data_IF_373674517931
#
_entry.id   IF_373674517931
#
_cell.length_a   1.000
_cell.length_b   1.000
_cell.length_c   1.000
_cell.angle_alpha   90.00
_cell.angle_beta   90.00
_cell.angle_gamma   90.00
#
_symmetry.space_group_name_H-M   'P 1'
#
loop_
_entity.id
_entity.type
_entity.pdbx_description
1 polymer ?
#
# COMPACT_ATOMS: atom_id res chain seq x y z
N UNK A 1 23.68 13.86 15.00
CA UNK A 1 24.41 13.48 13.82
C UNK A 1 24.46 11.93 14.20
N UNK A 2 25.39 11.37 14.93
CA UNK A 2 25.94 9.73 14.86
C UNK A 2 24.38 8.91 15.86
N UNK A 3 23.80 9.28 16.73
CA UNK A 3 22.77 8.27 17.35
C UNK A 3 21.66 8.42 15.74
N UNK A 4 21.19 8.95 15.12
CA UNK A 4 20.25 8.76 14.30
C UNK A 4 21.29 7.85 12.87
N UNK A 5 22.87 7.93 12.83
CA UNK A 5 23.15 7.18 12.16
C UNK A 5 23.05 5.37 12.43
N UNK A 6 23.39 5.62 13.82
CA UNK A 6 23.53 4.11 14.10
C UNK A 6 22.33 3.51 14.38
N UNK A 7 21.05 4.35 14.47
CA UNK A 7 19.46 3.78 14.42
C UNK A 7 18.92 3.86 12.80
N UNK A 8 19.27 4.51 11.85
CA UNK A 8 19.20 3.89 10.08
C UNK A 8 20.34 2.74 10.02
N UNK A 9 21.80 1.83 10.68
CA UNK A 9 22.24 1.47 10.61
C UNK A 9 21.66 0.12 10.92
N UNK A 10 21.20 -0.15 11.92
CA UNK A 10 20.29 -1.04 12.66
C UNK A 10 19.48 -1.54 11.93
N UNK A 11 18.77 -0.36 11.38
CA UNK A 11 17.02 -0.45 10.26
C UNK A 11 17.61 -1.51 9.46
N UNK A 12 18.82 -0.91 8.61
CA UNK A 12 18.95 -1.46 7.33
C UNK A 12 19.62 -2.82 7.62
N UNK A 13 20.08 -2.93 8.58
CA UNK A 13 20.67 -4.84 9.06
C UNK A 13 19.25 -5.48 9.11
N UNK A 14 18.50 -5.14 9.96
CA UNK A 14 17.39 -5.83 10.15
C UNK A 14 16.77 -5.92 8.93
N UNK A 15 16.64 -5.12 8.19
CA UNK A 15 16.17 -5.49 6.71
C UNK A 15 16.84 -6.60 6.15
N UNK A 16 18.10 -6.50 5.82
CA UNK A 16 19.22 -7.60 5.37
C UNK A 16 18.86 -8.79 6.19
N UNK A 17 18.68 -8.84 7.26
CA UNK A 17 18.80 -10.11 7.96
C UNK A 17 17.27 -10.54 7.97
N UNK A 18 16.40 -10.31 7.43
CA UNK A 18 14.78 -10.40 7.03
C UNK A 18 14.97 -10.69 5.51
N UNK A 19 15.33 -10.07 4.71
CA UNK A 19 15.97 -10.64 3.45
C UNK A 19 16.74 -12.13 3.48
N UNK A 20 17.63 -11.86 4.49
CA UNK A 20 18.50 -13.08 4.19
C UNK A 20 17.57 -14.13 4.92
N UNK A 21 17.09 -14.44 6.37
CA UNK A 21 16.10 -15.17 6.39
C UNK A 21 15.39 -15.75 5.02
N UNK A 22 14.95 -15.31 5.03
CA UNK A 22 13.78 -15.76 3.62
C UNK A 22 14.17 -16.42 2.87
N UNK A 23 15.66 -15.48 2.43
CA UNK A 23 16.31 -15.85 1.23
C UNK A 23 16.81 -17.59 1.89
N UNK A 24 17.50 -18.30 2.90
CA UNK A 24 17.78 -19.07 3.40
C UNK A 24 16.83 -20.13 3.28
N UNK A 25 15.13 -19.58 4.03
CA UNK A 25 14.38 -20.51 3.87
C UNK A 25 13.51 -21.02 2.27
N UNK A 26 14.06 -20.67 1.41
CA UNK A 26 13.84 -20.51 -0.02
C UNK A 26 14.59 -21.19 -0.14
N UNK A 27 16.11 -21.29 -0.17
CA UNK A 27 17.34 -21.99 -0.88
C UNK A 27 17.34 -23.50 -0.13
N UNK A 28 17.24 -23.79 1.45
CA UNK A 28 16.68 -24.63 1.52
C UNK A 28 15.54 -25.43 1.48
N UNK A 29 14.82 -24.96 0.68
CA UNK A 29 13.44 -25.58 0.35
C UNK A 29 12.22 -26.02 1.12
N UNK A 30 12.11 -25.25 2.24
CA UNK A 30 11.38 -25.29 3.43
C UNK A 30 10.37 -24.61 3.04
N UNK A 31 10.30 -23.35 1.78
CA UNK A 31 9.67 -22.75 1.58
C UNK A 31 9.12 -23.07 -0.06
N UNK A 32 7.96 -23.55 0.19
CA UNK A 32 7.59 -24.59 -1.29
C UNK A 32 6.97 -23.03 -2.61
N UNK A 33 6.90 -23.64 -3.32
CA UNK A 33 6.44 -22.40 -5.10
C UNK A 33 4.93 -21.94 -4.13
N UNK A 34 4.13 -22.59 -3.64
CA UNK A 34 2.88 -22.25 -2.77
C UNK A 34 3.29 -21.09 -2.18
N UNK A 35 4.14 -21.48 -1.02
CA UNK A 35 4.84 -20.11 0.15
C UNK A 35 4.97 -18.93 -0.20
N UNK A 36 6.14 -19.19 -1.64
CA UNK A 36 6.53 -18.04 -2.27
C UNK A 36 5.31 -17.25 -2.96
N UNK A 37 4.41 -17.58 -3.51
CA UNK A 37 3.64 -16.77 -4.11
C UNK A 37 2.91 -16.29 -3.03
N UNK A 38 2.78 -16.83 -1.66
CA UNK A 38 1.89 -16.08 -0.54
C UNK A 38 2.34 -15.02 -0.46
N UNK A 39 3.73 -14.96 -0.07
CA UNK A 39 4.91 -14.09 0.26
C UNK A 39 4.77 -12.67 -0.58
N UNK A 40 4.63 -12.79 -1.86
CA UNK A 40 4.97 -12.41 -3.21
C UNK A 40 3.20 -11.12 -2.88
N UNK A 41 2.37 -11.94 -2.63
CA UNK A 41 1.03 -11.27 -2.76
C UNK A 41 0.81 -10.82 -0.78
N UNK A 42 1.41 -10.97 -0.08
CA UNK A 42 1.72 -9.85 1.26
C UNK A 42 2.39 -8.96 0.98
N UNK A 43 3.27 -9.02 0.78
CA UNK A 43 4.90 -7.88 0.37
C UNK A 43 4.08 -6.92 -1.03
N UNK A 44 3.05 -7.20 -1.67
CA UNK A 44 2.12 -6.49 -2.76
C UNK A 44 1.31 -5.47 -1.79
N UNK A 45 0.05 -6.43 -0.76
CA UNK A 45 -0.40 -5.99 0.11
C UNK A 45 -0.17 -5.25 1.60
N UNK A 46 1.17 -4.98 1.07
CA UNK A 46 2.15 -3.52 2.42
C UNK A 46 2.31 -2.74 1.49
N UNK A 47 2.58 -3.11 0.14
CA UNK A 47 2.88 -1.73 -0.40
C UNK A 47 1.30 -0.75 -0.64
N UNK A 48 -0.26 -1.34 -0.92
CA UNK A 48 -1.02 -1.05 -0.78
C UNK A 48 -1.86 -0.64 0.80
N UNK A 49 -1.38 -1.01 1.37
CA UNK A 49 -1.56 -0.74 2.84
C UNK A 49 -1.10 0.37 3.54
N UNK A 50 0.63 0.47 3.23
CA UNK A 50 1.48 1.50 3.49
C UNK A 50 0.90 2.68 2.51
N UNK A 51 0.74 2.87 1.23
CA UNK A 51 0.00 3.80 0.64
C UNK A 51 -1.25 4.20 1.11
N UNK A 52 -2.25 3.55 1.03
CA UNK A 52 -3.74 3.87 1.74
C UNK A 52 -3.94 4.37 3.05
N UNK A 53 -2.71 3.62 3.74
CA UNK A 53 -2.53 4.19 5.34
C UNK A 53 -2.37 5.45 5.77
N UNK A 54 -1.70 5.90 4.42
CA UNK A 54 -0.38 7.70 4.27
C UNK A 54 -2.05 8.31 4.10
N UNK A 55 -3.31 8.24 3.10
CA UNK A 55 -4.47 8.69 2.82
C UNK A 55 -4.91 8.91 4.19
N UNK A 56 -5.66 7.50 4.24
CA UNK A 56 -6.69 7.71 5.23
C UNK A 56 -6.06 7.61 6.61
N UNK A 57 -5.29 7.04 7.33
CA UNK A 57 -4.61 7.57 8.62
C UNK A 57 -4.03 8.32 8.58
N UNK A 58 -3.05 9.02 8.48
CA UNK A 58 -2.05 10.20 8.27
C UNK A 58 -2.63 11.50 7.96
N UNK A 59 -3.16 11.15 6.83
CA UNK A 59 -4.25 13.00 6.01
C UNK A 59 -5.41 13.13 6.68
N UNK A 60 -6.23 11.92 6.98
CA UNK A 60 -7.70 12.01 7.45
C UNK A 60 -8.69 12.00 6.27
N UNK A 61 -8.05 11.45 4.61
CA UNK A 61 -8.81 11.53 4.31
C UNK A 61 -9.56 10.21 4.22
N UNK A 62 -10.17 9.83 4.34
CA UNK A 62 -11.28 8.46 3.86
C UNK A 62 -11.48 8.35 2.11
N UNK A 63 -11.05 7.64 1.84
CA UNK A 63 -10.73 7.09 0.38
C UNK A 63 -10.98 5.99 0.06
N UNK A 64 -11.49 5.11 -1.13
CA UNK A 64 -12.29 3.86 -1.66
C UNK A 64 -11.61 3.87 -3.10
N UNK A 65 -11.05 4.47 -3.52
CA UNK A 65 -10.44 4.77 -4.93
C UNK A 65 -8.77 4.09 -5.17
N UNK A 66 -8.32 3.44 -4.21
CA UNK A 66 -7.31 2.98 -4.12
C UNK A 66 -6.96 1.79 -5.07
N UNK A 67 -7.99 0.65 -5.41
CA UNK A 67 -7.79 -0.17 -6.38
C UNK A 67 -8.08 0.45 -8.03
N UNK A 68 -8.39 1.80 -7.85
CA UNK A 68 -8.52 1.98 -9.75
C UNK A 68 -6.99 2.80 -10.04
N UNK A 69 -6.53 3.38 -8.92
CA UNK A 69 -4.95 3.48 -9.34
C UNK A 69 -3.97 2.28 -8.91
N UNK A 70 -4.50 1.40 -8.88
CA UNK A 70 -3.88 0.00 -9.03
C UNK A 70 -3.99 -0.37 -9.97
N UNK A 71 -5.22 -0.38 -10.59
CA UNK A 71 -5.23 -0.92 -11.65
C UNK A 71 -4.58 0.05 -13.24
N UNK A 72 -4.31 1.43 -13.29
CA UNK A 72 -3.46 1.86 -13.89
C UNK A 72 -2.07 1.57 -13.97
N UNK A 73 -1.29 1.52 -13.10
CA UNK A 73 -0.35 0.69 -12.72
C UNK A 73 -0.23 -0.35 -13.14
N UNK A 74 -1.14 -2.08 -13.33
CA UNK A 74 -1.41 -2.97 -13.52
C UNK A 74 -1.38 -2.84 -15.18
N UNK A 75 -2.19 -2.39 -15.67
CA UNK A 75 -2.44 -2.26 -16.61
C UNK A 75 -1.15 -1.26 -18.24
N UNK A 76 -0.98 -0.55 -17.27
CA UNK A 76 0.67 0.14 -17.85
C UNK A 76 1.66 -0.91 -17.94
N UNK A 77 1.97 -1.72 -17.09
CA UNK A 77 3.17 -3.09 -16.77
C UNK A 77 2.37 -4.32 -17.83
N UNK A 78 0.90 -4.72 -17.92
CA UNK A 78 0.89 -5.62 -18.68
C UNK A 78 0.87 -5.59 -20.55
N UNK A 79 0.50 -3.44 -20.64
CA UNK A 79 0.30 -3.16 -22.39
C UNK A 79 1.78 -3.25 -22.33
N UNK A 80 2.98 -2.94 -22.17
CA UNK A 80 4.44 -2.42 -22.06
C UNK A 80 5.06 -3.83 -22.39
N UNK A 81 4.68 -4.83 -20.46
CA UNK A 81 4.95 -5.93 -21.07
C UNK A 81 5.41 -7.38 -21.80
N UNK A 82 3.75 -7.26 -22.31
CA UNK A 82 3.29 -8.21 -23.57
C UNK A 82 4.03 -7.72 -24.64
N UNK A 83 3.98 -6.51 -25.02
CA UNK A 83 5.26 -5.93 -26.52
C UNK A 83 6.15 -6.77 -25.95
N UNK A 84 6.59 -6.21 -25.03
CA UNK A 84 8.55 -6.04 -24.71
C UNK A 84 8.70 -6.84 -23.37
N UNK A 85 8.85 -8.10 -23.68
CA UNK A 85 9.32 -9.24 -22.59
C UNK A 85 10.29 -9.13 -21.54
N UNK A 86 11.23 -7.93 -21.42
CA UNK A 86 12.31 -7.35 -20.85
C UNK A 86 12.30 -6.74 -19.50
N UNK A 87 13.14 -6.68 -18.71
CA UNK A 87 12.40 -6.52 -17.28
C UNK A 87 12.34 -4.53 -17.19
N UNK A 88 13.41 -4.63 -18.56
CA UNK A 88 13.93 -2.83 -18.39
C UNK A 88 12.32 -2.08 -18.95
N UNK A 89 11.87 -3.01 -19.81
CA UNK A 89 10.61 -2.40 -20.44
C UNK A 89 9.31 -2.54 -18.83
N UNK A 90 9.49 -3.60 -18.51
CA UNK A 90 8.75 -4.02 -17.01
C UNK A 90 8.85 -2.30 -16.19
N UNK A 91 9.98 -2.30 -15.82
CA UNK A 91 10.76 -0.67 -15.05
C UNK A 91 10.21 0.12 -15.31
N UNK A 92 10.20 0.57 -16.83
CA UNK A 92 9.79 1.80 -17.61
C UNK A 92 8.18 2.02 -17.40
N UNK A 93 7.57 0.98 -17.72
CA UNK A 93 6.06 0.69 -17.57
C UNK A 93 5.27 1.05 -16.08
N UNK A 94 6.21 0.11 -15.04
CA UNK A 94 6.13 0.59 -13.73
C UNK A 94 6.18 1.86 -13.22
N UNK A 95 7.21 2.52 -13.95
CA UNK A 95 7.34 3.97 -13.41
C UNK A 95 6.54 5.13 -14.39
N UNK A 96 5.76 4.72 -15.96
CA UNK A 96 5.12 5.54 -16.53
C UNK A 96 3.94 5.06 -15.82
N UNK A 97 2.99 4.21 -15.25
CA UNK A 97 2.02 3.75 -14.64
C UNK A 97 2.10 4.99 -13.29
N UNK A 98 3.18 4.40 -12.58
CA UNK A 98 3.23 5.70 -11.74
C UNK A 98 2.89 6.78 -11.49
N UNK A 99 3.51 7.18 -12.49
CA UNK A 99 3.59 8.64 -13.07
C UNK A 99 1.95 8.92 -13.68
N UNK A 100 1.24 8.62 -14.68
CA UNK A 100 -0.40 8.22 -14.53
C UNK A 100 -0.78 8.13 -13.65
N UNK A 101 -1.08 7.56 -12.67
CA UNK A 101 -1.87 7.20 -11.59
C UNK A 101 -1.65 8.57 -10.81
N UNK A 102 -0.28 9.65 -10.88
CA UNK A 102 -0.03 10.22 -10.06
C UNK A 102 -1.07 11.42 -10.45
N UNK A 103 -0.62 11.93 -12.12
CA UNK A 103 -1.43 12.90 -12.25
C UNK A 103 -2.98 12.53 -12.65
N UNK A 104 -4.01 11.68 -12.81
CA UNK A 104 -4.72 11.72 -12.92
C UNK A 104 -4.86 11.40 -11.32
N UNK A 105 -4.46 11.18 -9.95
CA UNK A 105 -4.66 11.80 -8.56
C UNK A 105 -4.83 13.06 -8.61
N UNK A 106 -3.74 13.66 -9.06
CA UNK A 106 -3.56 15.45 -9.05
C UNK A 106 -5.29 16.02 -9.89
N UNK A 107 -5.10 15.57 -11.29
CA UNK A 107 -6.69 15.82 -11.28
C UNK A 107 -7.76 15.90 -10.88
N UNK A 108 -8.02 14.92 -10.43
CA UNK A 108 -9.22 14.38 -9.57
C UNK A 108 -9.19 14.73 -8.36
N UNK A 109 -8.07 14.38 -7.54
CA UNK A 109 -7.85 15.25 -6.12
C UNK A 109 -8.49 16.65 -6.34
N UNK A 110 -7.83 17.47 -6.91
CA UNK A 110 -8.17 18.91 -6.95
C UNK A 110 -9.87 19.03 -6.22
N UNK A 111 -10.92 18.26 -7.08
CA UNK A 111 -12.22 18.81 -7.25
C UNK A 111 -13.07 18.09 -5.81
N UNK A 112 -12.35 16.17 -5.76
CA UNK A 112 -12.60 15.64 -4.46
C UNK A 112 -12.45 15.74 -3.34
N UNK A 113 -11.19 16.19 -3.31
CA UNK A 113 -10.59 16.88 -1.81
C UNK A 113 -11.28 18.11 -1.50
N UNK A 114 -12.14 18.67 -1.80
CA UNK A 114 -12.92 19.73 -1.38
C UNK A 114 -14.17 19.13 -0.20
N UNK A 115 -14.21 17.76 -0.68
CA UNK A 115 -15.73 17.14 0.11
C UNK A 115 -14.85 16.67 1.37
N UNK A 116 -15.75 16.55 2.33
CA UNK A 116 -15.16 15.74 3.53
C UNK A 116 -16.29 14.15 4.46
N UNK A 117 -15.80 13.81 4.91
CA UNK A 117 -16.26 12.90 5.42
C UNK A 117 -16.63 11.65 4.45
N UNK A 118 -17.83 11.11 4.33
CA UNK A 118 -18.12 9.96 3.33
C UNK A 118 -18.48 10.46 2.53
N UNK A 119 -18.53 11.94 1.80
CA UNK A 119 -18.69 12.51 0.24
C UNK A 119 -17.61 11.89 -0.08
N UNK A 120 -16.34 12.31 0.44
CA UNK A 120 -14.63 12.27 -0.31
C UNK A 120 -14.86 10.40 -0.53
N UNK A 121 -15.34 9.47 0.32
CA UNK A 121 -15.17 8.46 0.03
C UNK A 121 -16.19 7.79 -1.51
N UNK A 122 -16.96 8.32 -0.97
CA UNK A 122 -18.16 8.30 -2.45
C UNK A 122 -17.23 8.97 -3.96
N UNK A 123 -16.69 10.05 -3.95
CA UNK A 123 -16.20 10.44 -4.92
C UNK A 123 -15.26 9.93 -5.34
N UNK A 124 -14.50 9.36 -4.08
CA UNK A 124 -13.29 8.69 -4.67
C UNK A 124 -13.47 7.13 -4.93
N UNK A 125 -14.37 6.93 -4.84
CA UNK A 125 -15.21 5.05 -5.66
C UNK A 125 -15.55 5.47 -6.52
N UNK A 126 -16.21 6.24 -7.28
CA UNK A 126 -16.80 6.76 -8.16
C UNK A 126 -15.50 7.32 -9.43
N UNK A 127 -14.30 7.82 -8.87
CA UNK A 127 -13.13 8.12 -9.70
C UNK A 127 -12.39 6.41 -9.68
N UNK A 128 -12.84 5.73 -9.01
CA UNK A 128 -11.94 4.14 -9.15
C UNK A 128 -12.35 3.88 -10.45
N UNK A 129 -14.24 3.84 -10.44
CA UNK A 129 -15.45 3.04 -10.54
C UNK A 129 -14.88 4.05 -12.47
N UNK A 130 -14.51 5.06 -12.70
CA UNK A 130 -14.30 5.68 -13.99
C UNK A 130 -13.26 5.30 -14.63
N UNK A 131 -11.81 5.18 -13.83
CA UNK A 131 -10.84 4.58 -14.06
C UNK A 131 -11.30 2.84 -14.65
N UNK A 132 -11.62 2.28 -14.19
CA UNK A 132 -12.42 0.68 -14.69
C UNK A 132 -13.23 0.62 -15.84
N UNK A 133 -13.77 1.69 -15.68
CA UNK A 133 -14.78 1.63 -17.11
C UNK A 133 -14.30 2.16 -18.23
N UNK A 134 -13.31 3.20 -18.11
CA UNK A 134 -12.25 3.69 -19.47
C UNK A 134 -11.48 2.33 -19.56
N UNK A 135 -10.87 1.77 -18.64
CA UNK A 135 -10.41 0.64 -19.08
C UNK A 135 -10.99 -0.84 -20.16
N UNK A 136 -11.88 -0.64 -19.60
CA UNK A 136 -13.18 -1.35 -20.58
C UNK A 136 -13.31 -1.58 -21.21
N UNK A 137 -13.41 0.30 -21.63
CA UNK A 137 -13.65 0.87 -23.22
C UNK A 137 -12.50 1.13 -23.80
N UNK A 138 -11.44 0.69 -23.77
CA UNK A 138 -10.20 1.07 -24.25
C UNK A 138 -10.11 0.47 -25.42
N UNK A 139 -10.87 -0.54 -25.43
CA UNK A 139 -10.64 -1.16 -27.23
C UNK A 139 -9.65 -2.10 -27.18
N UNK A 140 -8.83 -2.09 -27.94
CA UNK A 140 -7.68 -3.16 -28.57
C UNK A 140 -6.60 -2.82 -28.00
N UNK A 141 -6.56 -1.78 -27.53
CA UNK A 141 -5.12 -1.59 -26.18
C UNK A 141 -4.99 -2.18 -24.72
N UNK A 142 -6.52 -2.10 -24.33
CA UNK A 142 -6.89 -3.39 -23.08
C UNK A 142 -7.76 -4.15 -22.91
N UNK A 143 -8.30 -4.89 -24.50
CA UNK A 143 -8.45 -6.03 -25.24
C UNK A 143 -10.33 -5.99 -23.99
N UNK A 144 -10.67 -4.78 -23.35
CA UNK A 144 -12.09 -4.61 -23.15
C UNK A 144 -12.11 -5.36 -21.77
N UNK A 145 -13.40 -5.98 -21.28
CA UNK A 145 -13.69 -6.62 -20.38
C UNK A 145 -12.79 -8.21 -20.17
N UNK A 146 -12.60 -8.39 -21.02
CA UNK A 146 -11.67 -9.80 -21.15
C UNK A 146 -10.29 -9.38 -20.30
N UNK A 147 -9.74 -8.42 -20.27
CA UNK A 147 -8.27 -7.92 -19.94
C UNK A 147 -7.61 -8.37 -20.64
N UNK A 148 -6.15 -8.28 -19.88
CA UNK A 148 -5.01 -8.67 -20.95
C UNK A 148 -4.24 -10.02 -20.42
N UNK A 149 -3.78 -11.39 -20.68
CA UNK A 149 -3.83 -12.61 -20.13
C UNK A 149 -2.11 -12.62 -21.36
N UNK A 150 -1.25 -13.82 -20.60
CA UNK A 150 -0.19 -14.13 -21.18
C UNK A 150 0.75 -13.00 -20.78
N UNK A 151 0.76 -12.31 -19.62
CA UNK A 151 1.65 -11.15 -19.35
C UNK A 151 3.00 -12.22 -18.64
N UNK A 152 4.34 -12.08 -19.29
CA UNK A 152 5.53 -12.85 -18.62
C UNK A 152 5.71 -12.50 -17.19
N UNK A 153 6.06 -13.62 -16.21
CA UNK A 153 6.41 -13.43 -14.93
C UNK A 153 7.28 -12.58 -14.57
N UNK A 154 7.78 -11.48 -14.29
CA UNK A 154 8.50 -10.70 -13.95
C UNK A 154 8.88 -10.43 -12.59
N UNK A 155 8.03 -10.62 -12.02
CA UNK A 155 7.42 -10.46 -10.52
C UNK A 155 8.26 -11.25 -9.91
N UNK A 156 9.56 -11.62 -9.14
CA UNK A 156 9.61 -12.33 -7.87
C UNK A 156 9.12 -11.76 -6.18
N UNK A 157 9.31 -12.49 -5.24
CA UNK A 157 9.94 -12.50 -4.17
C UNK A 157 10.40 -11.23 -3.69
N UNK A 158 11.54 -11.23 -4.35
CA UNK A 158 12.79 -10.34 -4.26
C UNK A 158 12.77 -9.16 -4.42
N UNK A 159 12.11 -9.05 -5.80
CA UNK A 159 11.68 -7.81 -6.29
C UNK A 159 10.27 -7.22 -5.14
N UNK A 160 9.30 -7.59 -5.15
CA UNK A 160 8.36 -7.17 -4.08
C UNK A 160 8.60 -6.72 -3.12
N UNK A 161 9.68 -7.48 -2.41
CA UNK A 161 10.60 -7.22 -0.92
C UNK A 161 11.25 -5.96 -1.15
N UNK A 162 11.77 -5.97 -2.07
CA UNK A 162 12.75 -4.62 -2.52
C UNK A 162 11.81 -3.49 -2.11
N UNK A 163 10.80 -3.54 -3.28
CA UNK A 163 9.56 -2.24 -3.49
C UNK A 163 8.98 -2.37 -2.25
N UNK A 164 8.43 -3.27 -1.38
CA UNK A 164 7.64 -3.13 -0.17
C UNK A 164 8.50 -2.19 1.06
N UNK A 165 9.84 -2.37 1.02
CA UNK A 165 10.87 -1.70 1.83
C UNK A 165 10.79 0.00 1.60
N UNK A 166 10.95 -0.06 -0.23
CA UNK A 166 10.97 1.33 -0.45
C UNK A 166 10.00 1.88 -0.24
N UNK A 167 8.79 1.33 -0.62
CA UNK A 167 7.88 2.23 -0.01
C UNK A 167 7.60 2.45 0.77
N UNK A 168 7.90 1.70 2.12
CA UNK A 168 8.07 1.63 3.39
C UNK A 168 8.97 3.05 4.23
N UNK A 169 10.10 2.67 3.51
CA UNK A 169 11.26 3.57 3.67
C UNK A 169 10.66 5.62 3.10
N UNK A 170 10.23 5.63 2.25
CA UNK A 170 9.53 6.83 1.08
C UNK A 170 8.47 7.26 2.27
N UNK A 171 7.71 6.21 2.29
CA UNK A 171 6.84 7.00 3.40
C UNK A 171 6.82 7.64 4.38
N UNK A 172 7.69 6.73 5.15
CA UNK A 172 8.34 7.09 6.92
C UNK A 172 9.24 8.12 6.35
N UNK A 173 9.72 8.69 5.06
CA UNK A 173 11.01 10.03 5.22
C UNK A 173 9.39 10.97 4.56
N UNK A 174 8.57 10.97 4.23
CA UNK A 174 7.47 11.55 3.84
C UNK A 174 6.89 12.07 5.20
N UNK A 175 6.18 11.51 5.61
CA UNK A 175 6.06 11.58 7.10
C UNK A 175 7.02 12.22 8.16
N UNK A 176 8.50 12.78 8.15
CA UNK A 176 9.35 12.73 8.75
C UNK A 176 9.74 13.96 7.97
N UNK A 177 9.08 14.78 6.95
CA UNK A 177 9.65 15.50 6.09
C UNK A 177 8.46 17.15 6.89
N UNK A 178 8.77 17.80 6.51
CA UNK A 178 8.02 19.56 7.17
C UNK A 178 6.58 19.29 6.18
N UNK A 179 6.24 18.87 5.28
CA UNK A 179 5.11 18.61 4.42
C UNK A 179 4.13 17.00 4.97
N UNK A 180 4.82 16.47 5.57
CA UNK A 180 4.51 15.01 6.23
C UNK A 180 3.62 15.81 7.95
N UNK A 181 4.69 16.75 8.64
CA UNK A 181 4.29 17.41 9.78
C UNK A 181 3.01 18.01 9.42
N UNK A 182 3.34 18.52 8.51
CA UNK A 182 1.31 19.70 7.54
C UNK A 182 0.62 19.11 7.70
N UNK A 183 0.99 17.74 7.01
CA UNK A 183 -0.21 16.75 6.81
C UNK A 183 -0.92 16.06 8.25
N UNK A 184 0.16 15.60 9.21
CA UNK A 184 -0.55 15.41 10.29
C UNK A 184 -1.50 16.70 11.16
N UNK A 185 -1.15 17.56 11.17
CA UNK A 185 -1.34 18.71 11.28
C UNK A 185 -2.84 19.21 11.14
N UNK A 186 -3.14 18.91 9.42
CA UNK A 186 -4.27 18.73 8.83
C UNK A 186 -5.41 17.84 9.61
N UNK A 187 -5.10 16.92 9.71
CA UNK A 187 -6.08 15.55 10.36
C UNK A 187 -6.04 15.85 11.79
N UNK A 188 -5.56 15.91 12.25
CA UNK A 188 -6.27 16.79 13.88
C UNK A 188 -6.84 17.60 13.95
N UNK A 189 -6.56 18.63 13.21
CA UNK A 189 -7.60 19.94 13.32
C UNK A 189 -7.25 20.34 12.22
N UNK A 190 -8.44 20.60 10.46
CA UNK A 190 -8.15 21.68 9.59
C UNK A 190 -8.49 22.59 10.04
N UNK A 191 -9.28 23.29 10.80
CA UNK A 191 -8.94 24.54 11.06
C UNK A 191 -7.96 25.28 11.59
N UNK A 192 -8.02 24.80 12.88
CA UNK A 192 -6.44 24.90 13.45
C UNK A 192 -5.63 25.42 12.19
N UNK A 193 -5.53 24.41 11.46
CA UNK A 193 -4.23 24.28 10.91
C UNK A 193 -4.56 25.18 9.60
N UNK A 194 -5.26 25.84 9.10
CA UNK A 194 -5.54 26.89 7.93
C UNK A 194 -6.03 28.22 8.64
N UNK A 195 -5.90 28.20 10.39
CA UNK A 195 -5.81 29.84 11.39
C UNK A 195 -4.43 30.24 11.16
N UNK A 196 -3.48 29.39 11.04
CA UNK A 196 -2.24 28.94 11.19
C UNK A 196 -1.18 29.20 9.93
N UNK A 197 -2.03 29.12 8.85
CA UNK A 197 -1.31 29.56 7.13
C UNK A 197 -1.34 28.23 6.45
N UNK A 198 -1.71 26.84 7.20
CA UNK A 198 -1.70 25.33 6.21
C UNK A 198 -2.43 25.57 5.12
N UNK A 199 -1.97 25.42 3.41
CA UNK A 199 -2.80 25.05 2.68
C UNK A 199 -3.22 23.66 3.29
N UNK A 200 -4.27 23.30 3.18
CA UNK A 200 -4.93 22.32 3.74
C UNK A 200 -4.94 21.24 2.91
N UNK A 201 -5.24 21.75 1.18
CA UNK A 201 -5.88 21.30 0.13
C UNK A 201 -4.62 20.58 -0.36
N UNK A 202 -3.53 21.99 -0.77
CA UNK A 202 -2.15 21.35 -1.16
C UNK A 202 -1.72 20.18 -0.19
N UNK A 203 -1.69 19.88 1.05
CA UNK A 203 -1.13 18.89 1.69
C UNK A 203 -1.84 17.97 1.56
N UNK A 204 -3.20 17.50 1.27
CA UNK A 204 -4.08 16.76 1.27
C UNK A 204 -4.09 16.47 -0.58
N UNK A 205 -3.73 16.77 -1.16
CA UNK A 205 -3.64 16.40 -2.55
C UNK A 205 -1.97 15.59 -2.51
N UNK A 206 -1.15 16.33 -2.24
CA UNK A 206 0.23 15.73 -2.09
C UNK A 206 0.42 14.27 -1.81
N UNK A 207 -0.33 14.14 -0.55
CA UNK A 207 -0.92 12.60 0.31
C UNK A 207 -1.27 11.33 -1.04
N UNK A 208 -2.37 12.50 -1.41
CA UNK A 208 -3.23 11.36 -2.44
C UNK A 208 -2.52 10.78 -3.55
N UNK A 209 -1.77 12.05 -4.05
CA UNK A 209 -1.08 11.41 -5.22
C UNK A 209 0.17 10.62 -5.13
N UNK A 210 0.55 10.61 -3.57
CA UNK A 210 1.38 9.75 -3.36
C UNK A 210 1.48 8.39 -3.07
N UNK A 211 -0.28 8.14 -2.26
CA UNK A 211 -0.64 7.29 -2.08
C UNK A 211 -0.91 6.60 -3.65
N UNK A 212 -1.71 7.10 -4.53
CA UNK A 212 -2.02 6.87 -5.79
C UNK A 212 -0.73 5.70 -6.03
N UNK A 213 0.51 6.59 -6.38
CA UNK A 213 1.89 6.55 -6.90
C UNK A 213 2.23 4.90 -5.99
N UNK A 214 2.14 4.91 -4.99
CA UNK A 214 2.18 3.24 -4.22
C UNK A 214 1.41 2.70 -4.87
N UNK A 215 0.47 2.74 -4.93
CA UNK A 215 -0.93 1.41 -5.32
C UNK A 215 -0.77 1.19 -7.15
N UNK A 216 -0.30 2.51 -7.85
CA UNK A 216 0.02 1.98 -9.28
C UNK A 216 1.59 0.87 -9.17
N UNK A 217 2.35 0.96 -8.43
CA UNK A 217 3.49 0.22 -8.23
C UNK A 217 3.14 -0.93 -7.71
N UNK A 218 2.18 -1.19 -6.69
CA UNK A 218 1.97 -2.64 -6.39
C UNK A 218 0.94 -3.01 -7.46
N UNK A 219 0.16 -2.37 -8.12
CA UNK A 219 -0.57 -2.59 -9.41
C UNK A 219 0.32 -3.30 -10.23
N UNK A 220 1.33 -2.73 -10.76
CA UNK A 220 2.14 -2.99 -11.83
C UNK A 220 2.85 -4.50 -11.48
N UNK A 221 3.77 -4.73 -9.96
CA UNK A 221 4.07 -5.65 -9.49
C UNK A 221 3.11 -7.25 -9.64
N UNK A 222 1.63 -7.17 -9.34
CA UNK A 222 0.68 -7.65 -9.35
C UNK A 222 0.31 -8.37 -10.56
N UNK A 223 0.90 -7.35 -11.71
CA UNK A 223 0.62 -7.68 -12.97
C UNK A 223 1.46 -8.66 -13.45
N UNK A 224 3.08 -8.51 -13.14
CA UNK A 224 4.21 -9.57 -13.23
C UNK A 224 3.97 -10.98 -12.45
N UNK A 225 2.72 -10.36 -11.35
CA UNK A 225 3.13 -11.74 -10.33
C UNK A 225 2.05 -12.62 -11.02
N UNK A 226 0.62 -12.30 -11.29
CA UNK A 226 -0.70 -12.82 -11.31
C UNK A 226 -0.43 -13.81 -13.31
N UNK A 227 0.19 -12.61 -13.93
CA UNK A 227 0.47 -13.20 -15.59
C UNK A 227 -0.78 -12.56 -16.14
N UNK A 228 -1.44 -11.90 -15.25
CA UNK A 228 -3.09 -11.75 -16.35
C UNK A 228 -3.67 -10.15 -15.66
N UNK A 229 -4.45 -9.54 -16.42
CA UNK A 229 -4.81 -8.03 -15.69
C UNK A 229 -6.27 -8.29 -15.87
N UNK A 230 -7.45 -8.09 -15.34
CA UNK A 230 -8.56 -8.13 -15.60
C UNK A 230 -9.26 -7.22 -14.87
N UNK A 231 -10.10 -6.14 -15.56
CA UNK A 231 -10.93 -4.84 -15.18
C UNK A 231 -11.78 -5.35 -13.48
N UNK A 232 -12.14 -6.59 -13.78
CA UNK A 232 -13.02 -6.72 -12.45
C UNK A 232 -12.37 -6.88 -11.36
N UNK A 233 -10.95 -7.00 -11.34
CA UNK A 233 -10.12 -7.27 -10.38
C UNK A 233 -10.10 -6.32 -9.60
N UNK A 234 -9.91 -5.39 -9.87
CA UNK A 234 -9.85 -3.85 -9.75
C UNK A 234 -11.16 -2.97 -9.12
N UNK A 235 -12.04 -3.75 -8.53
CA UNK A 235 -13.38 -3.18 -8.48
C UNK A 235 -12.87 -2.68 -6.88
N UNK A 236 -14.15 -1.82 -6.87
CA UNK A 236 -14.54 -1.40 -5.11
C UNK A 236 -13.97 -2.20 -3.91
N UNK A 237 -14.65 -3.68 -4.40
CA UNK A 237 -14.25 -4.83 -3.33
C UNK A 237 -12.93 -4.47 -3.04
N UNK A 238 -12.02 -4.98 -3.97
CA UNK A 238 -10.61 -4.71 -3.70
C UNK A 238 -9.92 -3.53 -2.92
N UNK A 239 -10.63 -2.26 -3.45
CA UNK A 239 -9.97 -0.68 -2.26
C UNK A 239 -10.70 -1.51 -1.04
N UNK A 240 -11.47 -2.27 -0.61
CA UNK A 240 -12.13 -2.71 0.50
C UNK A 240 -11.13 -3.66 1.41
N UNK A 241 -10.69 -4.47 0.54
CA UNK A 241 -9.55 -5.57 1.18
C UNK A 241 -8.66 -4.85 1.85
N UNK A 242 -7.83 -3.96 0.81
CA UNK A 242 -6.95 -2.91 0.99
C UNK A 242 -7.24 -2.32 2.61
N UNK A 243 -8.52 -1.68 2.61
CA UNK A 243 -9.11 -0.84 3.37
C UNK A 243 -8.73 -1.95 4.81
N UNK A 244 -9.42 -3.12 5.17
CA UNK A 244 -9.41 -3.44 6.05
C UNK A 244 -7.86 -3.69 6.44
N UNK A 245 -6.98 -4.02 5.65
CA UNK A 245 -5.73 -4.11 5.86
C UNK A 245 -5.85 -2.85 6.78
N UNK A 246 -5.72 -2.10 6.31
CA UNK A 246 -5.54 -0.96 7.04
C UNK A 246 -6.22 -0.14 8.35
N UNK A 247 -7.10 -0.78 8.79
CA UNK A 247 -8.01 -0.36 9.74
C UNK A 247 -7.75 -1.65 10.97
N UNK A 248 -7.66 -2.66 10.45
CA UNK A 248 -7.06 -3.94 11.05
C UNK A 248 -5.92 -3.57 11.86
N UNK A 249 -4.62 -3.32 11.31
CA UNK A 249 -3.21 -2.58 11.23
C UNK A 249 -3.22 -1.87 12.41
N UNK A 250 -4.47 -0.80 12.19
CA UNK A 250 -4.30 0.73 12.76
C UNK A 250 -4.09 2.00 12.32
N UNK A 251 -5.58 2.92 12.07
CA UNK A 251 -5.26 4.07 11.17
C UNK A 251 -4.11 5.19 11.78
N UNK A 252 -3.10 5.25 10.87
CA UNK A 252 -1.99 5.75 11.41
C UNK A 252 -0.82 5.23 11.88
N UNK A 253 -0.55 4.48 11.78
CA UNK A 253 0.48 3.13 12.10
C UNK A 253 0.74 2.67 10.48
N UNK A 254 2.24 3.01 10.35
CA UNK A 254 2.97 1.82 9.17
C UNK A 254 2.70 0.53 9.57
N UNK A 255 3.81 0.37 10.82
CA UNK A 255 4.13 -0.69 11.65
C UNK A 255 2.55 -1.40 11.65
N UNK A 256 1.87 -1.13 11.68
CA UNK A 256 0.30 -1.50 12.29
C UNK A 256 0.36 -1.99 11.24
N UNK A 257 -0.01 -1.79 9.76
CA UNK A 257 -0.38 -2.07 8.66
C UNK A 257 0.66 -3.09 7.79
N UNK A 258 1.72 -3.09 7.77
CA UNK A 258 2.87 -4.34 8.20
C UNK A 258 2.34 -5.40 8.88
N UNK A 259 1.92 -5.57 9.86
CA UNK A 259 1.44 -6.30 10.55
C UNK A 259 0.41 -7.58 10.22
N UNK A 260 -0.81 -6.32 10.07
CA UNK A 260 -1.55 -6.65 9.49
C UNK A 260 -1.79 -7.37 8.37
N UNK A 261 -0.87 -6.66 7.07
CA UNK A 261 -0.81 -7.18 5.35
C UNK A 261 -0.10 -8.87 6.04
N UNK A 262 0.80 -8.83 7.05
CA UNK A 262 1.26 -9.93 7.13
C UNK A 262 0.76 -11.71 7.54
N UNK A 263 -0.29 -10.71 9.25
CA UNK A 263 -1.44 -11.58 9.42
C UNK A 263 -2.27 -12.08 8.61
N UNK A 264 -3.27 -11.13 8.04
CA UNK A 264 -4.45 -11.20 7.14
C UNK A 264 -3.90 -12.61 6.35
N UNK A 265 -2.78 -12.07 4.94
CA UNK A 265 -1.67 -12.73 4.36
C UNK A 265 -2.03 -14.16 4.45
N UNK A 266 -1.21 -14.61 6.14
CA UNK A 266 -1.13 -15.92 6.91
C UNK A 266 -2.92 -16.40 6.83
N UNK A 267 -3.69 -15.62 7.49
CA UNK A 267 -4.57 -16.65 7.63
C UNK A 267 -5.54 -16.55 6.30
N UNK A 268 -5.32 -15.75 5.76
CA UNK A 268 -5.96 -16.27 3.94
C UNK A 268 -5.47 -17.40 3.28
N UNK A 269 -4.07 -18.03 3.65
CA UNK A 269 -3.57 -18.90 3.31
C UNK A 269 -4.22 -20.23 4.42
N UNK A 270 -4.18 -20.10 5.92
CA UNK A 270 -4.67 -21.04 6.44
C UNK A 270 -6.40 -21.72 6.11
N UNK A 271 -6.41 -20.26 5.80
CA UNK A 271 -7.99 -20.61 5.10
C UNK A 271 -8.65 -21.17 3.94
N UNK A 272 -7.60 -20.87 3.20
CA UNK A 272 -7.41 -21.51 1.67
C UNK A 272 -8.24 -22.31 1.40
N UNK A 273 -8.42 -24.04 1.94
CA UNK A 273 -9.30 -25.13 1.88
C UNK A 273 -10.71 -25.11 2.56
N UNK A 274 -11.01 -23.98 3.21
CA UNK A 274 -12.36 -23.96 3.51
C UNK A 274 -12.83 -22.36 2.84
N UNK A 275 -12.77 -22.13 1.78
CA UNK A 275 -13.03 -20.91 0.82
C UNK A 275 -14.85 -20.83 1.31
N UNK A 276 -15.38 -21.63 1.43
CA UNK A 276 -16.63 -21.04 1.55
C UNK A 276 -17.23 -20.25 3.21
N UNK A 277 -16.07 -20.15 3.99
CA UNK A 277 -16.29 -20.11 5.46
C UNK A 277 -15.13 -19.08 5.68
N UNK A 278 -14.14 -18.96 4.61
CA UNK A 278 -12.96 -17.95 4.69
C UNK A 278 -13.20 -16.47 5.06
N UNK A 279 -14.43 -15.73 3.87
CA UNK A 279 -14.77 -14.45 4.47
C UNK A 279 -15.60 -14.47 5.43
N UNK A 280 -16.71 -15.60 6.48
CA UNK A 280 -17.40 -15.41 7.12
C UNK A 280 -15.93 -15.00 8.68
N UNK A 281 -14.66 -16.04 8.19
CA UNK A 281 -13.99 -16.37 9.48
C UNK A 281 -13.41 -14.49 9.54
N UNK A 282 -13.29 -14.03 7.92
CA UNK A 282 -12.15 -12.83 7.82
C UNK A 282 -12.59 -11.47 8.58
N UNK A 283 -14.61 -11.89 8.04
CA UNK A 283 -15.32 -10.73 8.74
C UNK A 283 -15.42 -10.40 9.96
N UNK A 284 -15.65 -11.69 10.43
CA UNK A 284 -15.69 -12.27 12.27
C UNK A 284 -14.27 -11.90 12.90
N UNK A 285 -13.16 -11.94 12.23
CA UNK A 285 -11.93 -11.38 13.03
C UNK A 285 -12.17 -9.97 12.98
N UNK A 286 -12.20 -9.22 12.08
CA UNK A 286 -12.41 -7.91 11.91
C UNK A 286 -13.46 -7.33 12.50
N UNK A 287 -14.42 -7.63 13.18
CA UNK A 287 -15.60 -7.08 14.10
C UNK A 287 -14.93 -7.81 15.38
N UNK A 288 -14.53 -8.52 15.87
CA UNK A 288 -13.74 -8.90 17.03
C UNK A 288 -12.81 -7.71 16.90
N UNK A 289 -12.08 -7.54 16.29
CA UNK A 289 -10.64 -6.60 16.71
C UNK A 289 -11.23 -5.44 16.94
N UNK A 290 -12.30 -4.64 16.06
CA UNK A 290 -12.85 -3.66 16.13
C UNK A 290 -13.83 -3.54 17.06
N UNK A 291 -14.24 -4.46 17.90
CA UNK A 291 -14.51 -3.90 19.25
C UNK A 291 -13.68 -4.16 20.43
N UNK A 292 -13.03 -5.32 20.22
CA UNK A 292 -11.96 -5.39 21.70
C UNK A 292 -10.90 -4.33 21.26
N UNK A 293 -10.30 -3.64 19.99
CA UNK A 293 -9.21 -2.91 19.39
C UNK A 293 -9.79 -1.88 18.75
N UNK A 294 -10.70 -0.46 19.04
CA UNK A 294 -11.36 0.22 18.47
C UNK A 294 -10.10 0.80 17.19
N UNK A 295 -9.08 0.90 17.85
CA UNK A 295 -7.58 1.66 17.08
C UNK A 295 -6.77 0.73 16.36
N UNK A 296 -7.12 -0.52 16.03
CA UNK A 296 -6.80 -1.54 15.52
C UNK A 296 -6.00 -2.46 15.58
N UNK A 297 -5.22 -3.33 15.59
CA UNK A 297 -3.57 -4.37 16.67
C UNK A 297 -2.89 -3.71 17.75
N UNK A 298 -2.60 -2.32 16.55
CA UNK A 298 -1.43 -1.61 16.95
C UNK A 298 -1.82 -0.42 17.57
N UNK A 299 -2.84 -0.19 17.37
CA UNK A 299 -3.45 1.40 17.19
C UNK A 299 -2.59 2.79 16.27
N UNK A 300 -1.85 3.41 17.15
CA UNK A 300 -1.20 4.37 16.88
C UNK A 300 0.38 4.11 17.01
N UNK A 301 0.52 2.77 17.90
CA UNK A 301 1.96 2.62 18.08
C UNK A 301 2.89 2.24 16.79
N UNK A 302 3.89 2.68 16.59
CA UNK A 302 5.04 2.74 15.88
C UNK A 302 6.32 2.78 16.63
N UNK A 303 6.80 1.03 15.74
CA UNK A 303 8.16 0.38 16.17
C UNK A 303 9.36 1.56 15.96
N UNK A 304 9.73 1.65 17.14
CA UNK A 304 11.06 3.25 17.26
C UNK A 304 11.89 2.71 17.69
N UNK A 305 13.29 2.34 17.29
CA UNK A 305 14.29 1.32 17.48
C UNK A 305 14.96 2.75 18.23
N UNK A 306 14.86 3.77 18.24
CA UNK A 306 15.60 5.10 18.94
C UNK A 306 15.09 4.88 20.27
N UNK A 307 13.71 4.42 20.94
CA UNK A 307 13.30 4.37 22.55
C UNK A 307 14.36 2.96 22.91
N UNK A 308 15.14 2.09 22.38
CA UNK A 308 16.04 1.05 23.02
C UNK A 308 17.40 1.77 23.26
N UNK A 309 17.63 2.53 22.29
CA UNK A 309 18.64 3.18 22.69
C UNK A 309 18.75 4.27 23.74
N UNK A 310 17.35 4.94 24.17
CA UNK A 310 17.22 6.07 24.94
C UNK A 310 17.11 5.45 26.23
N UNK A 311 16.75 4.11 26.39
CA UNK A 311 16.62 3.22 28.08
C UNK A 311 17.78 2.84 28.42
N UNK A 312 18.81 2.46 27.40
CA UNK A 312 20.33 1.78 27.95
C UNK A 312 21.14 3.18 28.79
N UNK A 313 20.53 4.75 28.66
CA UNK A 313 21.49 5.33 29.14
C UNK A 313 20.74 6.14 30.08
N UNK A 314 19.12 5.91 30.74
CA UNK A 314 18.85 5.97 32.03
C UNK A 314 19.22 5.24 32.80
N UNK A 315 19.90 3.97 32.65
CA UNK A 315 20.61 2.65 33.57
C UNK A 315 21.37 2.93 34.10
N UNK A 316 22.67 3.62 33.01
CA UNK A 316 23.51 4.04 33.34
C UNK A 316 24.39 4.91 34.23
N UNK A 317 23.02 5.71 34.46
CA UNK A 317 23.28 7.23 35.26
C UNK A 317 22.65 7.15 37.12
N UNK A 318 22.72 5.54 37.62
CA UNK A 318 22.56 5.07 39.10
C UNK A 318 23.38 4.88 39.04
#
# INVERSE_FOLDING_TARGET
MKENLKVNILWLLLLLLGYGVISLLVSFGILNLFHIQILEQIGINIILAVGLNLIVGFSGQFSLGHAGFMAIGAYAAAIIGSKSPTYGAFFGAMLLGAIIAGLVALVVGIPTLRLKGDYLAVATLGVAEIIRILIVNGGSLTNGAAGILGIPSFTNWQMVYIFAVITTILTLNFLRSPIGRLTLSVREDEIAAESVGVNTTKNKIIAFVFGAMTASIAGSLQAGFVGSVVPKDYSFINSINVLIIVVFGGLGSITGSIVAAIVLGILNMLLQDVASVRMIIYALALVLVMIFRPGGLLGTWELSLSRLFKKGKKEGQN
#
